data_IF_196765221471
#
_entry.id   IF_196765221471
#
_cell.length_a   1.000
_cell.length_b   1.000
_cell.length_c   1.000
_cell.angle_alpha   90.00
_cell.angle_beta   90.00
_cell.angle_gamma   90.00
#
_symmetry.space_group_name_H-M   'P 1'
#
loop_
_entity.id
_entity.type
_entity.pdbx_description
1 polymer ?
#
# COMPACT_ATOMS: atom_id res chain seq x y z
N UNK A 1 4.14 -1.06 -17.20
CA UNK A 1 5.50 -2.13 -16.75
C UNK A 1 4.47 -2.81 -15.53
N UNK A 2 4.49 -3.89 -15.78
CA UNK A 2 3.66 -4.84 -15.21
C UNK A 2 4.17 -5.88 -14.36
N UNK A 3 4.52 -5.48 -13.01
CA UNK A 3 4.78 -5.75 -12.11
C UNK A 3 3.83 -6.81 -11.48
N UNK A 4 4.63 -8.02 -12.10
CA UNK A 4 3.90 -9.68 -11.24
C UNK A 4 4.68 -9.64 -10.07
N UNK A 5 4.13 -9.22 -8.47
CA UNK A 5 4.49 -9.47 -7.11
C UNK A 5 3.74 -11.04 -7.09
N UNK A 6 4.78 -12.05 -7.49
CA UNK A 6 4.23 -13.43 -7.10
C UNK A 6 5.02 -13.21 -5.27
N UNK A 7 3.62 -13.05 -4.60
CA UNK A 7 4.10 -12.89 -3.18
C UNK A 7 3.10 -14.58 -2.67
N UNK A 8 4.26 -15.38 -2.30
CA UNK A 8 3.68 -16.65 -1.60
C UNK A 8 2.64 -16.33 -0.37
N UNK A 9 2.04 -16.10 0.20
CA UNK A 9 1.17 -15.83 1.17
C UNK A 9 1.02 -14.66 1.91
N UNK A 10 2.64 -13.93 2.20
CA UNK A 10 3.01 -12.93 2.31
C UNK A 10 4.43 -12.34 1.69
N UNK A 11 4.78 -11.48 2.07
CA UNK A 11 6.29 -10.30 1.86
C UNK A 11 6.44 -9.30 1.71
N UNK A 12 7.67 -8.90 2.16
CA UNK A 12 7.98 -7.43 1.30
C UNK A 12 7.00 -6.68 0.76
N UNK A 13 6.78 -5.56 0.21
CA UNK A 13 6.48 -5.30 -1.04
C UNK A 13 6.73 -3.75 -0.69
N UNK A 14 6.54 -2.97 -1.99
CA UNK A 14 6.67 -1.81 -2.73
C UNK A 14 5.55 -1.46 -3.31
N UNK A 15 4.66 -0.04 -3.10
CA UNK A 15 3.32 0.40 -3.90
C UNK A 15 3.57 1.92 -4.40
N UNK A 16 3.73 1.32 -5.78
CA UNK A 16 3.84 2.48 -6.27
C UNK A 16 2.14 3.61 -7.24
N UNK A 17 1.91 4.19 -6.42
CA UNK A 17 0.36 4.89 -6.99
C UNK A 17 0.65 5.21 -8.51
N UNK A 18 -0.60 4.86 -9.69
CA UNK A 18 -0.47 4.52 -10.93
C UNK A 18 -0.38 6.43 -11.32
N UNK A 19 -0.73 7.52 -10.60
CA UNK A 19 -0.73 8.72 -10.68
C UNK A 19 0.44 9.77 -10.91
N UNK A 20 1.66 8.84 -10.01
CA UNK A 20 2.85 9.38 -9.38
C UNK A 20 4.02 8.53 -9.87
N UNK A 21 4.90 8.00 -10.51
CA UNK A 21 6.17 7.97 -11.12
C UNK A 21 7.27 7.74 -10.33
N UNK A 22 7.80 7.14 -10.03
CA UNK A 22 8.79 6.49 -8.87
C UNK A 22 8.30 7.19 -7.57
N UNK A 23 7.19 7.48 -7.47
CA UNK A 23 6.78 7.76 -5.89
C UNK A 23 5.91 6.10 -5.30
N UNK A 24 6.77 6.30 -3.86
CA UNK A 24 6.13 4.73 -2.91
C UNK A 24 5.57 5.21 -1.96
N UNK A 25 4.49 4.21 -1.52
CA UNK A 25 4.15 4.15 -0.33
C UNK A 25 5.44 4.51 0.94
N UNK A 26 5.19 5.81 1.84
CA UNK A 26 5.73 5.37 2.97
C UNK A 26 4.87 6.44 3.98
N UNK A 27 5.46 6.46 5.39
CA UNK A 27 4.66 7.19 6.70
C UNK A 27 6.09 7.44 7.68
N UNK A 28 5.32 8.35 8.24
CA UNK A 28 6.62 9.16 8.98
C UNK A 28 5.65 9.53 10.58
N UNK A 29 6.06 9.32 11.66
CA UNK A 29 6.12 10.12 12.42
C UNK A 29 6.50 11.07 12.77
N UNK A 30 4.93 12.45 13.14
CA UNK A 30 5.85 13.95 13.00
C UNK A 30 5.40 14.38 12.49
N UNK A 31 4.64 14.39 11.29
CA UNK A 31 4.21 15.40 10.28
C UNK A 31 3.27 16.08 10.89
N UNK A 32 2.75 16.21 11.98
CA UNK A 32 1.78 17.16 12.38
C UNK A 32 0.26 16.38 12.67
N UNK A 33 -0.51 17.42 12.62
CA UNK A 33 -1.67 15.90 13.22
C UNK A 33 -2.35 14.84 12.53
N UNK A 34 -1.56 14.77 11.60
CA UNK A 34 -1.75 13.08 11.11
C UNK A 34 -0.71 12.33 10.97
N UNK A 35 -0.20 11.98 12.26
CA UNK A 35 0.67 11.13 12.50
C UNK A 35 0.27 9.80 11.98
N UNK A 36 1.66 9.11 11.71
CA UNK A 36 1.15 7.79 10.77
C UNK A 36 0.37 7.51 9.40
N UNK A 37 0.03 8.93 8.85
CA UNK A 37 -0.80 9.04 8.21
C UNK A 37 0.31 8.39 6.24
N UNK A 38 -0.09 7.40 5.60
CA UNK A 38 0.68 6.43 4.50
C UNK A 38 0.33 8.21 3.37
N UNK A 39 1.49 7.94 2.86
CA UNK A 39 1.92 9.48 1.58
C UNK A 39 2.86 8.80 0.39
N UNK A 40 2.76 9.15 -0.78
CA UNK A 40 3.43 9.18 -1.97
C UNK A 40 4.91 9.41 -1.48
N UNK A 41 6.30 9.02 -1.36
CA UNK A 41 7.20 9.26 -1.37
C UNK A 41 8.05 9.48 -2.46
N UNK A 42 9.12 10.44 -2.67
CA UNK A 42 9.54 9.84 -4.19
C UNK A 42 10.92 9.10 -3.92
N UNK A 43 11.45 8.20 -4.65
CA UNK A 43 12.61 7.10 -4.33
C UNK A 43 12.67 6.99 -3.25
N UNK A 44 11.46 6.90 -2.41
CA UNK A 44 11.41 6.47 -1.14
C UNK A 44 10.27 5.80 -0.38
N UNK A 45 10.66 4.51 -0.49
CA UNK A 45 9.56 3.28 0.22
C UNK A 45 9.87 2.97 1.42
N UNK A 46 8.72 2.66 2.01
CA UNK A 46 8.84 1.86 3.53
C UNK A 46 9.90 0.83 3.51
N UNK A 47 10.78 0.24 3.84
CA UNK A 47 11.23 -0.66 3.77
C UNK A 47 10.96 -2.01 4.97
N UNK A 48 9.93 -1.92 5.53
CA UNK A 48 8.97 -2.43 6.30
C UNK A 48 7.97 -3.38 5.90
N UNK A 49 7.36 -2.24 4.77
CA UNK A 49 5.88 -2.68 4.45
C UNK A 49 5.56 -3.98 3.98
N UNK A 50 4.94 -4.70 4.27
CA UNK A 50 4.37 -6.08 4.17
C UNK A 50 3.18 -6.31 3.30
N UNK A 51 2.78 -7.30 2.38
CA UNK A 51 1.11 -7.74 2.08
C UNK A 51 1.21 -9.12 2.70
N UNK A 52 -0.06 -9.58 3.16
CA UNK A 52 -0.47 -10.62 3.39
C UNK A 52 -1.91 -11.09 2.62
N UNK A 53 -1.88 -12.16 1.97
CA UNK A 53 -3.35 -12.55 1.80
C UNK A 53 -3.72 -13.11 2.59
N UNK A 54 -5.09 -12.88 3.07
CA UNK A 54 -5.62 -13.25 3.82
C UNK A 54 -6.52 -14.69 3.56
N UNK A 55 -7.08 -15.02 2.19
CA UNK A 55 -7.40 -16.49 1.68
C UNK A 55 -6.67 -17.38 1.46
N UNK A 56 -6.80 -18.84 2.08
CA UNK A 56 -6.15 -19.54 2.03
C UNK A 56 -5.64 -20.20 0.53
N UNK A 57 -5.36 -20.05 -0.28
CA UNK A 57 -5.12 -20.70 -1.35
C UNK A 57 -3.54 -19.58 -1.98
N UNK A 58 -2.70 -19.91 -2.57
CA UNK A 58 -1.49 -19.59 -3.03
C UNK A 58 -1.31 -18.71 -4.24
N UNK A 59 -0.47 -17.55 -4.57
CA UNK A 59 -0.38 -16.79 -5.58
C UNK A 59 -1.76 -15.75 -5.34
N UNK A 60 -1.68 -14.32 -5.03
CA UNK A 60 -2.80 -13.17 -5.37
C UNK A 60 -3.39 -13.10 -6.37
N UNK A 61 -4.99 -13.12 -6.29
CA UNK A 61 -5.75 -13.33 -7.97
C UNK A 61 -6.52 -12.19 -7.77
N UNK A 62 -7.24 -11.58 -8.34
CA UNK A 62 -7.97 -11.09 -8.57
C UNK A 62 -9.36 -11.21 -7.90
N UNK A 63 -9.69 -10.15 -6.73
CA UNK A 63 -10.64 -10.27 -5.79
C UNK A 63 -10.05 -11.11 -4.54
N UNK A 64 -8.81 -11.46 -4.66
CA UNK A 64 -8.40 -11.94 -3.29
C UNK A 64 -8.75 -10.36 -2.56
N UNK A 65 -8.40 -11.21 -0.96
CA UNK A 65 -8.28 -10.39 0.34
C UNK A 65 -7.12 -10.30 0.75
N UNK A 66 -6.55 -8.96 0.89
CA UNK A 66 -5.23 -8.60 1.89
C UNK A 66 -5.23 -7.62 2.42
N UNK A 67 -4.31 -7.71 3.52
CA UNK A 67 -4.06 -6.58 4.39
C UNK A 67 -2.39 -6.28 4.26
N UNK A 68 -2.06 -5.14 4.47
CA UNK A 68 -0.87 -4.36 4.85
C UNK A 68 -0.47 -4.28 6.00
N UNK A 69 0.55 -4.74 6.52
CA UNK A 69 1.18 -4.25 7.91
C UNK A 69 2.50 -3.33 7.77
N UNK A 70 2.77 -3.03 8.37
CA UNK A 70 4.97 -2.09 8.73
C UNK A 70 4.39 -2.18 9.92
N UNK A 71 5.83 -2.10 10.11
CA UNK A 71 6.75 -2.08 11.37
C UNK A 71 6.93 -0.72 12.17
N UNK A 72 6.68 -0.21 13.18
CA UNK A 72 6.72 0.97 13.65
C UNK A 72 7.83 0.99 14.40
N UNK A 73 9.26 1.36 13.75
CA UNK A 73 10.30 1.84 15.16
C UNK A 73 10.26 1.87 16.02
N UNK A 74 9.20 3.22 16.62
CA UNK A 74 9.20 3.89 17.47
C UNK A 74 8.07 3.35 18.82
N UNK A 75 7.23 2.27 18.27
CA UNK A 75 6.51 1.46 19.17
C UNK A 75 7.43 0.18 19.71
N UNK A 76 7.88 -0.17 18.29
CA UNK A 76 8.32 -1.37 18.36
C UNK A 76 7.44 -2.82 17.62
N UNK A 77 6.63 -1.90 17.06
CA UNK A 77 5.54 -3.15 16.55
C UNK A 77 4.46 -3.20 15.42
N UNK A 78 3.97 -4.21 14.90
CA UNK A 78 3.40 -4.33 13.67
C UNK A 78 1.85 -3.07 13.53
N UNK A 79 1.67 -2.93 12.72
CA UNK A 79 0.33 -2.30 12.78
C UNK A 79 -0.28 -2.79 10.95
N UNK A 80 -1.45 -2.43 11.25
CA UNK A 80 -2.09 -2.80 9.91
C UNK A 80 -2.84 -1.34 9.38
N UNK A 81 -2.34 -1.00 7.96
CA UNK A 81 -2.83 -0.06 7.36
C UNK A 81 -4.44 -0.15 7.39
N UNK A 82 -5.06 1.27 7.70
CA UNK A 82 -6.32 1.40 7.88
C UNK A 82 -7.30 2.72 7.48
N UNK A 83 -7.93 2.35 6.34
CA UNK A 83 -8.64 3.03 5.85
C UNK A 83 -9.66 3.68 7.16
N UNK A 84 -9.20 5.43 7.33
CA UNK A 84 -10.07 6.26 7.87
C UNK A 84 -10.93 6.20 7.60
N UNK A 85 -11.81 6.70 8.56
CA UNK A 85 -13.12 6.77 8.21
C UNK A 85 -13.89 7.81 8.95
N UNK A 86 -13.94 8.73 9.13
CA UNK A 86 -13.87 10.28 10.33
C UNK A 86 -12.63 11.79 9.49
N UNK A 87 -13.53 12.81 9.75
CA UNK A 87 -13.33 14.07 9.34
C UNK A 87 -12.85 14.68 8.47
N UNK A 88 -11.77 15.22 8.51
CA UNK A 88 -11.27 15.94 6.97
C UNK A 88 -10.35 15.00 6.62
N UNK A 89 -10.20 13.94 7.20
CA UNK A 89 -8.90 12.47 6.93
C UNK A 89 -9.80 11.45 6.30
N UNK A 90 -11.26 11.21 6.00
CA UNK A 90 -12.18 10.36 5.64
C UNK A 90 -11.20 9.91 4.62
N UNK A 91 -11.51 8.46 4.26
CA UNK A 91 -10.64 7.52 3.06
C UNK A 91 -9.09 7.37 2.81
N UNK A 92 -8.30 8.39 3.96
CA UNK A 92 -6.63 8.34 4.32
C UNK A 92 -6.42 7.32 4.46
N UNK A 93 -4.84 5.99 4.37
CA UNK A 93 -4.84 5.51 4.68
C UNK A 93 -3.61 5.75 6.26
N UNK A 94 -4.07 4.79 6.80
CA UNK A 94 -3.17 5.09 8.19
C UNK A 94 -2.38 3.92 8.64
N UNK A 95 -1.19 4.00 9.60
CA UNK A 95 -0.67 2.86 9.95
C UNK A 95 -1.09 3.13 11.76
N UNK A 96 -2.25 2.24 11.97
CA UNK A 96 -3.16 2.63 12.82
C UNK A 96 -3.32 1.00 14.23
N UNK A 97 -3.87 0.06 13.51
CA UNK A 97 -4.46 -0.81 14.52
C UNK A 97 -3.99 -2.05 14.57
N UNK A 98 -3.84 -2.97 15.68
CA UNK A 98 -2.34 -3.91 16.01
C UNK A 98 -3.38 -5.28 15.07
N UNK A 99 -4.16 -4.88 15.22
CA UNK A 99 -5.66 -6.38 14.33
C UNK A 99 -5.76 -5.96 13.27
N UNK A 100 -6.65 -6.76 12.51
CA UNK A 100 -7.56 -6.14 11.05
C UNK A 100 -8.50 -6.58 11.12
N UNK A 101 -9.67 -5.62 10.75
CA UNK A 101 -10.61 -5.92 10.41
C UNK A 101 -11.57 -5.15 8.72
N UNK A 102 -12.66 -4.46 8.72
CA UNK A 102 -13.09 -4.29 7.74
C UNK A 102 -12.01 -3.19 7.28
N UNK A 103 -11.86 -2.44 8.11
CA UNK A 103 -11.14 -1.30 7.17
C UNK A 103 -9.26 -1.57 7.19
N UNK A 104 -9.33 -2.48 7.52
CA UNK A 104 -7.70 -3.17 7.13
C UNK A 104 -7.81 -3.72 6.11
N UNK A 105 -8.62 -4.29 5.66
CA UNK A 105 -8.69 -5.39 4.85
C UNK A 105 -9.01 -5.03 2.95
N UNK A 106 -8.12 -5.09 2.13
CA UNK A 106 -8.10 -4.36 1.12
C UNK A 106 -8.62 -5.44 0.04
N UNK A 107 -9.42 -5.22 -1.34
CA UNK A 107 -9.60 -6.39 -2.22
C UNK A 107 -8.66 -6.34 -3.44
N UNK A 108 -7.82 -6.89 -3.63
CA UNK A 108 -7.05 -6.56 -4.99
C UNK A 108 -8.22 -6.87 -6.20
N UNK A 109 -7.51 -5.64 -7.46
CA UNK A 109 -8.12 -5.77 -8.72
C UNK A 109 -7.15 -5.80 -9.73
N UNK A 110 -7.16 -6.99 -10.05
CA UNK A 110 -5.53 -7.07 -11.16
C UNK A 110 -6.70 -6.79 -12.78
N UNK A 111 -5.67 -5.91 -13.19
CA UNK A 111 -6.54 -4.72 -14.27
C UNK A 111 -5.75 -6.35 -15.74
N UNK A 112 -6.47 -6.75 -16.58
CA UNK A 112 -6.48 -7.63 -17.72
C UNK A 112 -6.06 -6.83 -19.03
N UNK A 113 -6.62 -5.66 -18.74
CA UNK A 113 -5.86 -5.13 -19.60
C UNK A 113 -4.62 -4.47 -19.61
N UNK A 114 -3.76 -4.23 -20.89
CA UNK A 114 -2.15 -4.02 -20.90
C UNK A 114 -2.19 -3.08 -20.59
N UNK A 115 -1.43 -2.45 -19.73
CA UNK A 115 -1.49 -1.02 -19.28
C UNK A 115 -1.04 0.32 -20.40
N UNK A 116 -1.84 1.19 -20.41
CA UNK A 116 -1.52 2.09 -21.38
C UNK A 116 -0.44 2.59 -21.89
N UNK A 117 -0.01 2.49 -23.07
CA UNK A 117 1.52 3.04 -23.47
C UNK A 117 1.51 3.89 -23.68
N UNK A 118 2.00 4.71 -22.38
CA UNK A 118 2.69 6.49 -22.28
C UNK A 118 3.57 6.64 -23.24
N UNK A 119 4.24 5.85 -24.23
CA UNK A 119 5.43 6.36 -24.91
C UNK A 119 5.05 7.37 -25.55
N UNK A 120 4.20 7.48 -26.32
CA UNK A 120 3.75 9.03 -27.18
C UNK A 120 2.89 9.64 -26.45
N UNK A 121 2.81 9.78 -24.90
CA UNK A 121 2.81 10.87 -24.20
C UNK A 121 3.35 11.33 -23.22
N UNK A 122 4.56 11.02 -23.27
CA UNK A 122 5.95 11.81 -22.60
C UNK A 122 6.44 12.98 -23.46
N UNK A 123 6.30 14.28 -22.60
CA UNK A 123 6.66 15.40 -23.24
C UNK A 123 8.25 15.08 -22.67
N UNK A 124 8.66 14.83 -23.08
CA UNK A 124 10.33 15.42 -22.99
C UNK A 124 10.96 16.90 -23.28
N UNK A 125 10.89 17.44 -21.91
CA UNK A 125 11.12 19.02 -21.82
C UNK A 125 13.17 19.02 -21.72
#
# INVERSE_FOLDING_TARGET
>A
MIYYAIVSKSGYTRIEPSSYLNYYWNWWLGGGGGNYAYYPKFNDASNNLQIHIIDEEECIRDGSRIVFKDYDENTLDYYYLTVWDGGNWDGYLYLWNKTYNLRETFRVRLNTQPERNWKNDLIYR
#
